data_IF_147529640249
#
_entry.id   IF_147529640249
#
_cell.length_a   1.000
_cell.length_b   1.000
_cell.length_c   1.000
_cell.angle_alpha   90.00
_cell.angle_beta   90.00
_cell.angle_gamma   90.00
#
_symmetry.space_group_name_H-M   'P 1'
#
loop_
_entity.id
_entity.type
_entity.pdbx_description
1 polymer ?
#
# COMPACT_ATOMS: atom_id res chain seq x y z
N UNK A 1 0.01 -0.09 4.28
CA UNK A 1 -0.53 -1.16 5.33
C UNK A 1 0.18 -2.78 4.43
N UNK A 2 -0.10 -2.89 2.83
CA UNK A 2 0.05 -4.13 2.14
C UNK A 2 1.91 -3.78 2.32
N UNK A 3 2.26 -2.44 1.46
CA UNK A 3 3.28 -1.97 1.09
C UNK A 3 4.81 -2.31 2.05
N UNK A 4 4.45 -1.85 3.52
CA UNK A 4 5.05 -2.08 5.22
C UNK A 4 5.07 -3.82 4.70
N UNK A 5 4.07 -4.58 4.47
CA UNK A 5 4.11 -6.05 4.50
C UNK A 5 5.27 -6.76 3.66
N UNK A 6 5.00 -6.23 2.55
CA UNK A 6 6.07 -6.67 1.28
C UNK A 6 7.86 -6.55 1.64
N UNK A 7 7.19 -5.11 2.19
CA UNK A 7 9.07 -4.52 2.46
C UNK A 7 9.50 -5.08 3.86
N UNK A 8 8.85 -5.06 4.97
CA UNK A 8 9.27 -5.57 5.85
C UNK A 8 9.11 -6.74 6.50
N UNK A 9 7.94 -7.39 5.75
CA UNK A 9 7.86 -8.93 6.44
C UNK A 9 7.23 -8.81 7.71
N UNK A 10 7.35 -10.17 8.55
CA UNK A 10 7.30 -10.35 9.57
C UNK A 10 6.73 -9.20 10.84
N UNK A 11 7.48 -7.86 10.68
CA UNK A 11 7.36 -6.57 11.60
C UNK A 11 5.71 -6.19 11.95
N UNK A 12 5.47 -5.64 10.05
CA UNK A 12 4.43 -5.36 9.63
C UNK A 12 3.05 -6.16 9.86
N UNK A 13 3.37 -7.67 9.77
CA UNK A 13 2.31 -8.09 9.77
C UNK A 13 1.69 -8.37 11.20
N UNK A 14 2.65 -7.97 12.27
CA UNK A 14 2.30 -8.31 13.74
C UNK A 14 1.83 -7.60 14.25
N UNK A 15 2.39 -5.39 13.49
CA UNK A 15 1.25 -4.51 13.85
C UNK A 15 0.13 -4.63 13.38
N UNK A 16 0.14 -5.22 11.99
CA UNK A 16 -1.67 -4.75 11.27
C UNK A 16 -2.50 -6.14 12.35
N UNK A 17 -2.16 -7.19 13.08
CA UNK A 17 -2.15 -8.11 14.08
C UNK A 17 -2.96 -7.46 15.03
N UNK A 18 -2.81 -6.77 15.82
CA UNK A 18 -2.58 -5.94 16.96
C UNK A 18 -4.11 -5.04 16.39
N UNK A 19 -3.77 -4.36 15.01
CA UNK A 19 -4.87 -3.59 14.78
C UNK A 19 -5.93 -4.24 14.37
N UNK A 20 -6.51 -5.18 13.97
CA UNK A 20 -7.77 -5.94 13.81
C UNK A 20 -7.79 -6.69 14.84
N UNK A 21 -6.90 -6.69 16.20
CA UNK A 21 -7.60 -7.38 17.54
C UNK A 21 -7.93 -6.39 18.07
N UNK A 22 -7.64 -4.93 17.98
CA UNK A 22 -8.07 -4.23 18.44
C UNK A 22 -9.35 -3.60 17.98
N UNK A 23 -9.79 -3.91 16.72
CA UNK A 23 -11.45 -3.75 16.42
C UNK A 23 -11.39 -2.46 16.34
N UNK A 24 -12.74 -1.75 16.41
CA UNK A 24 -13.44 -0.93 16.48
C UNK A 24 -13.33 -0.05 18.06
N UNK A 25 -12.14 -0.42 18.62
CA UNK A 25 -12.35 0.10 20.27
C UNK A 25 -10.87 1.50 20.08
N UNK A 26 -10.64 1.87 18.98
CA UNK A 26 -9.66 2.94 19.04
C UNK A 26 -9.95 4.00 17.81
N UNK A 27 -10.03 5.25 17.83
CA UNK A 27 -10.03 6.40 16.51
C UNK A 27 -9.25 5.54 15.60
N UNK A 28 -9.27 6.29 14.29
CA UNK A 28 -9.11 5.78 13.16
C UNK A 28 -7.65 6.25 13.11
N UNK A 29 -7.51 7.68 13.60
CA UNK A 29 -5.83 7.70 13.56
C UNK A 29 -4.50 7.04 14.46
N UNK A 30 -5.58 6.38 16.03
CA UNK A 30 -4.62 5.77 16.85
C UNK A 30 -4.66 4.67 15.86
N UNK A 31 -5.21 3.79 15.46
CA UNK A 31 -5.38 2.45 14.40
C UNK A 31 -4.55 2.47 13.00
N UNK A 32 -4.53 3.52 12.74
CA UNK A 32 -3.73 3.80 11.55
C UNK A 32 -2.02 4.03 11.99
N UNK A 33 -1.67 4.69 12.80
CA UNK A 33 0.02 4.82 13.73
C UNK A 33 0.47 3.53 14.48
N UNK A 34 -0.83 2.72 14.46
CA UNK A 34 -0.95 1.08 15.42
C UNK A 34 -0.37 0.32 14.19
N UNK A 35 -0.88 0.63 12.75
CA UNK A 35 -0.33 0.13 11.24
C UNK A 35 0.96 0.56 11.30
N UNK A 36 1.48 1.10 11.50
CA UNK A 36 2.96 2.26 10.99
C UNK A 36 2.55 3.28 10.03
N UNK A 37 1.48 3.73 9.80
CA UNK A 37 1.09 4.80 8.46
C UNK A 37 0.00 5.96 9.53
N UNK A 38 1.08 7.28 9.24
CA UNK A 38 0.65 8.24 9.68
C UNK A 38 -0.54 9.29 9.06
N UNK A 39 -1.93 8.87 8.86
CA UNK A 39 -3.15 9.17 7.95
C UNK A 39 -3.01 10.68 8.36
N UNK A 40 -2.33 10.84 9.16
CA UNK A 40 -2.36 13.19 9.32
C UNK A 40 -2.12 13.57 8.29
N UNK A 41 -0.72 13.17 7.70
CA UNK A 41 -0.45 13.46 6.70
C UNK A 41 -0.96 13.42 5.48
N UNK A 42 -0.35 13.69 4.04
CA UNK A 42 -0.64 13.30 2.70
C UNK A 42 0.06 12.63 2.07
N UNK A 43 1.42 11.70 2.59
CA UNK A 43 2.09 11.00 2.33
C UNK A 43 1.46 9.81 1.97
N UNK A 44 0.22 8.70 2.57
CA UNK A 44 -0.08 8.01 2.54
C UNK A 44 -0.88 7.62 1.49
N UNK A 45 -1.80 8.81 1.03
CA UNK A 45 -1.86 8.95 0.10
C UNK A 45 -1.87 9.41 -1.08
N UNK A 46 -0.64 10.11 -1.35
CA UNK A 46 0.32 10.34 -2.30
C UNK A 46 1.17 8.93 -2.84
N UNK A 47 1.40 7.96 -1.78
CA UNK A 47 1.89 6.99 -2.00
C UNK A 47 1.26 6.21 -2.51
N UNK A 48 -0.13 5.71 -2.65
CA UNK A 48 -1.45 5.50 -2.95
C UNK A 48 -1.25 5.59 -4.67
N UNK A 49 -1.40 7.27 -4.43
CA UNK A 49 -1.37 7.65 -5.86
C UNK A 49 -0.21 7.13 -6.80
N UNK A 50 0.79 7.33 -6.50
CA UNK A 50 2.14 6.94 -6.86
C UNK A 50 1.81 5.32 -7.31
N UNK A 51 1.85 4.28 -6.64
CA UNK A 51 1.48 2.44 -6.76
C UNK A 51 0.38 2.82 -7.91
N UNK A 52 -0.96 3.58 -7.97
CA UNK A 52 -1.66 3.23 -9.02
C UNK A 52 -0.83 3.81 -10.31
N UNK A 53 -0.18 4.97 -10.27
CA UNK A 53 0.19 5.45 -11.46
C UNK A 53 1.85 4.39 -12.09
N UNK A 54 2.42 3.81 -11.08
CA UNK A 54 3.30 2.40 -11.70
C UNK A 54 2.82 1.21 -12.21
N UNK A 55 1.57 0.87 -12.11
CA UNK A 55 0.69 0.14 -12.72
C UNK A 55 0.01 0.32 -13.69
N UNK A 56 -0.25 1.54 -13.76
CA UNK A 56 -0.63 1.98 -15.92
C UNK A 56 0.32 2.06 -16.00
N UNK A 57 1.76 2.62 -16.17
CA UNK A 57 2.78 3.00 -16.24
C UNK A 57 3.53 1.52 -16.98
N UNK A 58 3.16 0.13 -16.33
CA UNK A 58 3.59 -0.99 -16.29
C UNK A 58 2.73 -2.00 -17.15
N UNK A 59 1.42 -1.38 -17.26
CA UNK A 59 0.39 -2.15 -18.62
C UNK A 59 0.61 -1.30 -19.86
N UNK A 60 0.59 -0.09 -19.62
CA UNK A 60 1.04 0.48 -20.84
C UNK A 60 2.82 -0.13 -21.66
N UNK A 61 3.29 -0.29 -21.28
CA UNK A 61 5.09 -1.01 -21.39
C UNK A 61 4.24 -2.64 -22.00
N UNK A 62 3.37 -3.28 -21.44
CA UNK A 62 3.19 -4.39 -21.35
C UNK A 62 2.34 -4.40 -22.90
N UNK A 63 1.56 -3.65 -23.02
CA UNK A 63 0.25 -3.47 -23.71
C UNK A 63 1.81 -3.05 -25.33
N UNK A 64 2.41 -2.18 -25.22
CA UNK A 64 3.35 -2.08 -26.37
C UNK A 64 4.27 -3.18 -26.76
N UNK A 65 4.66 -3.77 -25.90
CA UNK A 65 5.40 -5.03 -26.07
C UNK A 65 5.04 -5.74 -26.63
N UNK A 66 3.30 -6.42 -26.62
CA UNK A 66 2.11 -6.97 -27.72
C UNK A 66 2.63 -6.20 -28.81
N UNK A 67 2.33 -5.32 -28.71
CA UNK A 67 1.96 -5.09 -30.60
C UNK A 67 2.84 -5.17 -31.12
N UNK A 68 4.60 -4.71 -30.61
CA UNK A 68 5.51 -4.83 -31.32
C UNK A 68 5.86 -6.04 -31.89
N UNK A 69 5.39 -7.70 -30.70
CA UNK A 69 5.47 -8.71 -30.93
C UNK A 69 4.74 -9.33 -32.49
N UNK A 70 3.87 -8.72 -32.39
CA UNK A 70 3.04 -9.09 -33.32
C UNK A 70 3.24 -9.03 -35.32
N UNK A 71 4.38 -7.27 -35.03
CA UNK A 71 4.84 -6.94 -36.62
C UNK A 71 6.25 -7.79 -36.93
#
# INVERSE_FOLDING_TARGET
>A
VSKRILEEGAPAVEDWKKVLRAGGTKDPITLSAMAGVDITTDKPLKNTIAYIGEIIDEIEKLTETLYNEEL
#
